data_IF_328214440367
#
_entry.id   IF_328214440367
#
_cell.length_a   1.000
_cell.length_b   1.000
_cell.length_c   1.000
_cell.angle_alpha   90.00
_cell.angle_beta   90.00
_cell.angle_gamma   90.00
#
_symmetry.space_group_name_H-M   'P 1'
#
loop_
_entity.id
_entity.type
_entity.pdbx_description
1 polymer ?
#
# COMPACT_ATOMS: atom_id res chain seq x y z
N UNK A 1 15.99 23.31 11.84
CA UNK A 1 14.64 23.22 11.12
C UNK A 1 14.95 24.70 10.31
N UNK A 2 16.30 25.25 9.93
CA UNK A 2 16.21 26.73 8.86
C UNK A 2 16.74 25.57 7.51
N UNK A 3 17.37 24.74 7.22
CA UNK A 3 17.78 24.09 6.00
C UNK A 3 15.67 23.62 5.17
N UNK A 4 14.93 23.36 6.40
CA UNK A 4 13.86 23.01 5.30
C UNK A 4 12.91 24.34 5.47
N UNK A 5 13.24 25.53 6.11
CA UNK A 5 12.94 26.96 5.42
C UNK A 5 13.17 27.34 4.03
N UNK A 6 14.11 26.80 3.56
CA UNK A 6 15.28 27.55 2.42
C UNK A 6 14.53 26.18 1.42
N UNK A 7 13.60 25.52 1.53
CA UNK A 7 13.30 24.85 0.76
C UNK A 7 11.77 25.44 -0.35
N UNK A 8 11.68 25.10 -1.65
CA UNK A 8 10.57 25.72 -2.35
C UNK A 8 8.91 25.11 -2.17
N UNK A 9 8.01 25.99 -1.67
CA UNK A 9 6.47 26.16 -1.18
C UNK A 9 6.41 24.63 -2.18
N UNK A 10 6.66 23.90 -3.04
CA UNK A 10 6.08 22.86 -3.54
C UNK A 10 6.70 21.49 -3.03
N UNK A 11 8.43 21.74 -2.47
CA UNK A 11 9.16 20.61 -2.58
C UNK A 11 8.64 20.51 -0.58
N UNK A 12 8.18 21.25 -0.17
CA UNK A 12 7.76 21.44 0.94
C UNK A 12 6.55 20.59 1.62
N UNK A 13 5.76 20.90 0.28
CA UNK A 13 4.16 20.75 0.25
C UNK A 13 4.92 18.44 0.13
N UNK A 14 5.52 18.57 -1.19
CA UNK A 14 5.80 16.90 -1.30
C UNK A 14 6.23 15.98 -0.32
N UNK A 15 7.41 16.91 0.77
CA UNK A 15 8.03 16.39 1.74
C UNK A 15 6.77 15.87 2.72
N UNK A 16 6.06 17.13 3.00
CA UNK A 16 4.81 16.62 4.01
C UNK A 16 3.72 15.87 3.55
N UNK A 17 3.66 15.75 2.36
CA UNK A 17 2.97 14.66 2.05
C UNK A 17 3.16 13.25 1.59
N UNK A 18 4.22 13.43 1.12
CA UNK A 18 5.43 11.85 1.19
C UNK A 18 5.45 11.39 2.88
N UNK A 19 5.88 12.20 3.78
CA UNK A 19 5.50 11.60 5.10
C UNK A 19 4.44 11.26 6.17
N UNK A 20 3.71 12.05 5.70
CA UNK A 20 2.08 11.66 5.89
C UNK A 20 1.90 10.23 5.68
N UNK A 21 2.16 9.80 3.86
CA UNK A 21 1.80 8.53 3.44
C UNK A 21 2.89 7.59 4.10
N UNK A 22 4.23 7.82 4.62
CA UNK A 22 5.09 6.77 5.20
C UNK A 22 4.54 6.49 6.30
N UNK A 23 4.31 7.13 7.49
CA UNK A 23 3.42 7.19 8.62
C UNK A 23 2.45 6.01 8.06
N UNK A 24 1.43 6.54 7.72
CA UNK A 24 0.42 6.05 7.61
C UNK A 24 0.81 4.70 7.20
N UNK A 25 1.65 4.14 5.67
CA UNK A 25 2.01 3.12 5.24
C UNK A 25 2.60 2.21 6.52
N UNK A 26 3.68 2.63 7.21
CA UNK A 26 3.91 1.77 8.42
C UNK A 26 3.23 1.30 9.46
N UNK A 27 2.18 2.07 9.58
CA UNK A 27 1.65 1.62 10.98
C UNK A 27 0.60 0.78 9.89
N UNK A 28 -0.28 0.99 9.09
CA UNK A 28 -0.48 0.24 8.17
C UNK A 28 -0.02 -1.37 7.93
N UNK A 29 0.80 -1.59 8.10
CA UNK A 29 1.75 -2.93 7.55
C UNK A 29 1.85 -3.50 9.21
N UNK A 30 2.23 -2.73 10.08
CA UNK A 30 2.01 -3.01 11.80
C UNK A 30 1.12 -3.42 11.84
N UNK A 31 0.11 -2.84 11.92
CA UNK A 31 -1.29 -3.22 11.88
C UNK A 31 -2.03 -4.49 11.75
N UNK A 32 -1.75 -4.86 10.48
CA UNK A 32 -1.66 -6.20 9.78
C UNK A 32 -1.06 -7.29 10.21
N UNK A 33 0.40 -7.07 10.90
CA UNK A 33 1.11 -8.01 10.85
C UNK A 33 0.51 -8.46 12.47
N UNK A 34 0.35 -7.38 13.44
CA UNK A 34 -0.43 -7.39 14.59
C UNK A 34 -1.47 -8.19 15.06
N UNK A 35 -2.28 -7.97 13.81
CA UNK A 35 -3.59 -8.43 14.08
C UNK A 35 -3.17 -10.34 13.72
N UNK A 36 -2.84 -10.47 12.92
CA UNK A 36 -2.28 -11.61 12.31
C UNK A 36 -1.77 -12.73 13.06
N UNK A 37 -0.77 -12.40 14.07
CA UNK A 37 -0.33 -12.61 15.03
C UNK A 37 -1.05 -13.10 16.05
N UNK A 38 -1.63 -11.73 17.03
CA UNK A 38 -2.28 -12.00 17.76
C UNK A 38 -3.44 -12.88 17.65
N UNK A 39 -4.50 -13.00 16.29
CA UNK A 39 -5.72 -14.05 16.36
C UNK A 39 -4.72 -15.31 16.20
N UNK A 40 -3.69 -15.16 15.79
CA UNK A 40 -2.91 -16.81 15.70
C UNK A 40 -3.07 -17.07 17.15
N UNK A 41 -2.64 -16.46 17.91
CA UNK A 41 -2.18 -17.23 19.19
C UNK A 41 -3.60 -16.88 19.52
N UNK A 42 -4.60 -16.63 19.17
CA UNK A 42 -5.80 -17.24 19.82
C UNK A 42 -6.20 -17.94 19.56
N UNK A 43 -5.62 -18.66 18.72
CA UNK A 43 -6.08 -20.06 18.62
C UNK A 43 -6.82 -20.22 16.97
N UNK A 44 -6.88 -18.84 15.76
CA UNK A 44 -7.40 -19.03 14.72
C UNK A 44 -6.89 -19.50 13.59
N UNK A 45 -8.03 -19.87 13.47
CA UNK A 45 -7.81 -20.77 11.95
C UNK A 45 -6.83 -19.53 10.66
N UNK A 46 -5.86 -20.38 10.08
CA UNK A 46 -5.37 -19.56 8.54
C UNK A 46 -6.49 -18.65 7.78
N UNK A 47 -7.70 -19.42 7.13
CA UNK A 47 -9.00 -18.81 6.82
C UNK A 47 -9.24 -17.65 7.83
N UNK A 48 -9.58 -18.24 9.20
CA UNK A 48 -10.98 -17.12 9.96
C UNK A 48 -9.60 -15.59 9.80
N UNK A 49 -8.43 -16.08 10.07
CA UNK A 49 -7.39 -14.77 10.34
C UNK A 49 -7.65 -14.07 8.50
N UNK A 50 -7.84 -14.99 7.76
CA UNK A 50 -7.90 -14.39 6.52
C UNK A 50 -9.29 -13.38 5.94
N UNK A 51 -10.07 -14.11 6.89
CA UNK A 51 -11.62 -13.46 6.47
C UNK A 51 -11.72 -12.03 7.40
N UNK A 52 -10.39 -11.78 8.41
CA UNK A 52 -10.98 -10.76 9.39
C UNK A 52 -10.24 -9.39 8.10
N UNK A 53 -9.37 -9.79 6.89
CA UNK A 53 -8.92 -9.00 6.14
C UNK A 53 -10.26 -9.02 4.70
N UNK A 54 -11.29 -9.18 4.73
CA UNK A 54 -11.73 -9.31 3.58
C UNK A 54 -12.71 -8.09 3.34
N UNK A 55 -12.94 -7.18 4.30
CA UNK A 55 -13.75 -5.94 4.32
C UNK A 55 -12.68 -4.73 4.07
N UNK A 56 -11.47 -4.88 4.56
CA UNK A 56 -10.06 -4.28 4.32
C UNK A 56 -10.06 -4.17 2.84
N UNK A 57 -9.62 -5.11 2.16
CA UNK A 57 -9.66 -5.45 0.87
C UNK A 57 -10.98 -5.08 -0.29
N UNK A 58 -12.03 -5.56 0.05
CA UNK A 58 -13.47 -5.05 -0.31
C UNK A 58 -13.86 -3.60 -0.07
N UNK A 59 -13.69 -2.79 1.02
CA UNK A 59 -13.68 -1.72 0.85
C UNK A 59 -12.58 -0.97 -0.04
N UNK A 60 -11.29 -1.06 0.01
CA UNK A 60 -10.48 -0.82 -0.36
C UNK A 60 -10.52 -0.89 -2.09
N UNK A 61 -10.96 -1.71 -2.74
CA UNK A 61 -11.64 -1.76 -4.23
C UNK A 61 -12.65 -0.42 -4.54
N UNK A 62 -13.35 -0.51 -3.52
CA UNK A 62 -14.92 0.95 -3.24
C UNK A 62 -14.04 2.05 -3.52
N UNK A 63 -13.39 2.10 -2.63
CA UNK A 63 -12.39 3.54 -2.31
C UNK A 63 -11.55 4.17 -3.23
N UNK A 64 -10.45 2.90 -3.95
CA UNK A 64 -10.25 3.09 -5.26
C UNK A 64 -10.88 3.40 -6.44
N UNK A 65 -11.89 3.63 -6.33
CA UNK A 65 -13.39 3.75 -7.48
C UNK A 65 -13.49 5.27 -7.21
N UNK A 66 -14.03 5.47 -5.96
CA UNK A 66 -14.45 6.60 -5.72
C UNK A 66 -13.93 7.36 -4.76
N UNK A 67 -12.45 7.55 -4.71
CA UNK A 67 -11.39 8.31 -4.12
C UNK A 67 -10.74 9.47 -4.82
N UNK A 68 -10.83 9.32 -6.11
CA UNK A 68 -10.46 10.05 -7.13
C UNK A 68 -11.34 10.95 -7.21
N UNK A 69 -12.79 10.75 -7.21
CA UNK A 69 -14.10 11.75 -7.06
C UNK A 69 -13.75 12.60 -6.01
N UNK A 70 -13.79 11.84 -4.70
CA UNK A 70 -13.40 12.61 -3.53
C UNK A 70 -12.73 13.60 -3.28
N UNK A 71 -11.28 13.05 -3.52
CA UNK A 71 -9.91 14.13 -3.46
C UNK A 71 -10.36 14.70 -4.39
N UNK A 72 -10.76 15.27 -5.95
CA UNK A 72 -11.33 16.06 -7.00
C UNK A 72 -12.38 17.20 -6.08
N UNK A 73 -13.52 16.25 -5.14
CA UNK A 73 -14.70 16.92 -4.37
C UNK A 73 -13.85 18.19 -3.03
N UNK A 74 -13.73 17.18 -2.32
CA UNK A 74 -12.71 17.98 -1.19
C UNK A 74 -11.54 18.92 -0.71
N UNK A 75 -10.87 18.01 -2.35
CA UNK A 75 -9.09 18.29 -1.90
C UNK A 75 -8.31 17.17 -1.57
N UNK A 76 -7.43 16.96 -2.04
CA UNK A 76 -6.68 15.94 -1.83
C UNK A 76 -5.57 15.76 -0.34
N UNK A 77 -5.48 17.04 -0.05
CA UNK A 77 -5.34 17.17 1.58
C UNK A 77 -6.01 16.98 2.46
N UNK A 78 -7.57 17.71 2.02
CA UNK A 78 -8.46 17.23 3.18
C UNK A 78 -8.68 15.95 3.11
N UNK A 79 -8.51 14.97 1.90
CA UNK A 79 -9.08 13.60 1.81
C UNK A 79 -8.01 12.57 2.50
N UNK A 80 -6.45 13.23 2.48
CA UNK A 80 -5.65 12.66 2.99
C UNK A 80 -5.57 12.67 4.56
N UNK A 81 -5.94 13.78 5.12
CA UNK A 81 -6.30 13.61 6.37
C UNK A 81 -7.63 13.02 7.19
N UNK A 82 -8.47 12.80 6.34
CA UNK A 82 -9.63 12.11 6.17
C UNK A 82 -9.34 10.45 6.59
N UNK A 83 -8.32 10.08 5.73
CA UNK A 83 -7.82 8.73 5.99
C UNK A 83 -6.64 8.42 6.88
N UNK A 84 -6.41 9.33 7.32
CA UNK A 84 -5.28 8.99 8.47
C UNK A 84 -6.15 9.09 9.83
N UNK A 85 -7.24 10.12 9.78
CA UNK A 85 -8.17 10.17 10.68
C UNK A 85 -9.07 8.70 11.08
N UNK A 86 -9.22 8.10 9.91
CA UNK A 86 -9.92 6.82 9.84
C UNK A 86 -9.06 5.77 10.79
N UNK A 87 -8.02 6.12 10.29
CA UNK A 87 -7.15 4.56 10.59
C UNK A 87 -6.43 5.03 12.25
N UNK A 88 -6.87 6.56 12.82
CA UNK A 88 -6.91 6.46 14.31
C UNK A 88 -7.78 6.05 15.06
N UNK A 89 -9.09 6.35 14.07
CA UNK A 89 -10.51 5.69 14.47
C UNK A 89 -10.45 3.72 14.89
N UNK A 90 -10.10 3.62 13.14
CA UNK A 90 -9.60 2.06 13.12
C UNK A 90 -9.05 1.37 14.27
N UNK A 91 -7.76 1.57 14.72
CA UNK A 91 -7.21 1.84 15.50
C UNK A 91 -7.50 1.90 16.83
N UNK A 92 -8.49 2.80 17.35
CA UNK A 92 -8.97 3.06 18.44
C UNK A 92 -10.17 1.67 18.87
N UNK A 93 -11.09 1.60 18.18
CA UNK A 93 -11.77 0.25 17.79
C UNK A 93 -11.55 -1.08 18.02
N UNK A 94 -10.42 -1.40 17.70
CA UNK A 94 -9.24 -2.37 18.44
C UNK A 94 -8.60 -2.42 19.98
N UNK A 95 -8.73 -1.25 20.65
CA UNK A 95 -8.50 -1.13 21.98
C UNK A 95 -9.42 -1.53 22.83
N UNK A 96 -11.38 -1.57 22.53
CA UNK A 96 -12.24 -2.22 23.19
C UNK A 96 -11.94 -3.76 24.29
N UNK A 97 -12.44 -3.52 25.20
CA UNK A 97 -12.24 -4.70 26.03
C UNK A 97 -12.09 -6.48 25.05
N UNK A 98 -11.62 -7.27 25.70
CA UNK A 98 -11.76 -8.54 24.81
C UNK A 98 -12.67 -9.22 24.83
N UNK A 99 -13.83 -9.15 25.27
CA UNK A 99 -14.79 -9.80 24.71
C UNK A 99 -15.77 -8.90 23.62
N UNK A 100 -15.52 -7.65 23.50
CA UNK A 100 -16.17 -6.71 21.87
C UNK A 100 -15.29 -7.00 21.18
N UNK A 101 -14.02 -7.74 21.11
CA UNK A 101 -13.11 -8.17 20.07
C UNK A 101 -13.70 -9.17 19.06
N UNK A 102 -14.45 -9.18 18.78
CA UNK A 102 -15.29 -10.56 18.14
C UNK A 102 -15.10 -10.49 16.40
N UNK A 103 -14.75 -11.70 14.97
CA UNK A 103 -14.84 -11.43 14.55
C UNK A 103 -15.03 -10.18 13.65
N UNK A 104 -16.50 -10.04 13.80
CA UNK A 104 -17.50 -8.98 13.02
C UNK A 104 -16.95 -7.65 13.08
N UNK A 105 -16.41 -7.31 14.23
CA UNK A 105 -15.96 -5.67 15.13
C UNK A 105 -14.29 -5.60 14.36
N UNK A 106 -13.25 -6.81 14.25
CA UNK A 106 -12.60 -6.59 13.65
C UNK A 106 -12.65 -6.23 12.37
N UNK A 107 -13.22 -7.04 11.76
CA UNK A 107 -13.58 -7.37 10.49
C UNK A 107 -14.30 -5.20 10.01
N UNK A 108 -15.08 -4.72 11.19
CA UNK A 108 -15.59 -3.56 10.80
C UNK A 108 -14.35 -2.35 10.89
N UNK A 109 -13.92 -2.76 11.85
CA UNK A 109 -12.21 -1.46 11.60
C UNK A 109 -11.26 -1.95 11.11
N UNK A 110 -11.41 -3.02 10.19
CA UNK A 110 -9.87 -3.20 9.02
C UNK A 110 -10.83 -2.76 7.66
N UNK A 111 -12.04 -2.64 8.07
CA UNK A 111 -13.18 -1.84 6.27
C UNK A 111 -12.62 -0.30 6.37
N UNK A 112 -13.07 0.14 8.09
CA UNK A 112 -11.97 1.97 7.88
C UNK A 112 -10.94 1.56 7.81
N UNK A 113 -9.32 1.01 8.14
CA UNK A 113 -8.23 0.66 7.37
C UNK A 113 -8.20 0.58 6.01
N UNK A 114 -9.42 -0.26 5.53
CA UNK A 114 -8.93 -0.34 4.20
C UNK A 114 -9.35 0.99 3.38
N UNK A 115 -10.22 1.23 3.70
CA UNK A 115 -10.83 3.25 3.12
C UNK A 115 -9.78 3.82 3.56
N UNK A 116 -8.82 4.11 4.94
CA UNK A 116 -8.40 5.02 4.85
C UNK A 116 -6.71 4.88 4.11
N UNK A 117 -6.58 3.45 3.92
CA UNK A 117 -5.19 3.24 3.11
C UNK A 117 -5.26 3.62 1.61
N UNK A 118 -6.59 3.42 0.59
CA UNK A 118 -7.18 4.10 -0.99
C UNK A 118 -6.60 5.42 -0.45
N UNK A 119 -7.55 6.23 0.36
CA UNK A 119 -7.60 7.69 0.35
C UNK A 119 -6.09 8.45 0.79
N UNK A 120 -5.67 7.63 1.02
CA UNK A 120 -4.37 7.92 1.37
C UNK A 120 -3.05 7.92 0.40
N UNK A 121 -3.14 6.69 -0.32
CA UNK A 121 -2.69 6.54 -1.62
C UNK A 121 -2.88 7.50 -2.70
N UNK A 122 -4.31 7.59 -2.49
CA UNK A 122 -4.65 8.10 -3.73
C UNK A 122 -4.28 9.67 -3.78
N UNK A 123 -4.91 9.97 -2.86
CA UNK A 123 -4.27 11.93 -2.13
C UNK A 123 -2.87 12.32 -2.16
N UNK A 124 -1.80 10.73 -2.09
CA UNK A 124 -0.42 11.42 -2.11
C UNK A 124 0.17 11.21 -3.81
N UNK A 125 -0.35 10.41 -4.30
CA UNK A 125 0.25 10.23 -5.89
C UNK A 125 -0.84 11.40 -6.56
N UNK A 126 -1.79 11.68 -6.46
CA UNK A 126 -2.34 13.18 -6.96
C UNK A 126 -2.20 14.84 -6.57
N UNK A 127 -1.46 14.54 -5.10
CA UNK A 127 -0.84 15.83 -5.13
C UNK A 127 0.49 16.18 -5.25
N UNK A 128 0.96 14.68 -5.69
CA UNK A 128 2.39 15.00 -6.69
C UNK A 128 2.25 15.25 -8.07
N UNK A 129 1.44 14.83 -8.66
CA UNK A 129 1.33 15.18 -10.03
C UNK A 129 0.81 16.20 -10.14
N UNK A 130 0.02 17.21 -9.02
CA UNK A 130 -0.44 18.65 -9.25
C UNK A 130 1.18 19.43 -8.42
N UNK A 131 2.27 19.14 -7.98
CA UNK A 131 3.71 19.57 -7.53
C UNK A 131 4.66 19.89 -8.65
N UNK A 132 4.20 19.03 -9.67
CA UNK A 132 5.30 19.06 -10.92
C UNK A 132 5.03 19.59 -11.85
N UNK A 133 5.86 20.47 -12.68
CA UNK A 133 5.27 21.17 -13.40
C UNK A 133 4.70 20.43 -14.52
N UNK A 134 3.82 20.74 -15.50
CA UNK A 134 3.29 19.74 -16.84
C UNK A 134 4.81 19.53 -17.71
N UNK A 135 5.68 20.49 -17.87
CA UNK A 135 6.87 19.94 -18.92
C UNK A 135 7.64 18.88 -18.41
N UNK A 136 7.75 18.72 -17.01
CA UNK A 136 8.72 17.87 -15.88
C UNK A 136 8.73 16.63 -15.99
N UNK A 137 7.94 15.85 -17.22
CA UNK A 137 7.59 14.38 -16.29
C UNK A 137 8.64 13.40 -15.99
N UNK A 138 9.79 13.67 -16.43
CA UNK A 138 11.04 12.77 -16.01
C UNK A 138 11.14 13.39 -14.29
N UNK A 139 10.62 14.28 -14.00
CA UNK A 139 10.83 14.83 -12.52
C UNK A 139 9.43 13.58 -11.38
N UNK A 140 8.40 13.93 -12.34
CA UNK A 140 7.15 13.61 -12.07
C UNK A 140 7.39 11.68 -12.06
N UNK A 141 7.98 11.11 -12.72
CA UNK A 141 8.11 9.87 -13.02
C UNK A 141 8.88 9.56 -11.61
N UNK A 142 10.07 10.17 -11.67
CA UNK A 142 10.90 10.13 -10.59
C UNK A 142 10.26 10.50 -9.09
N UNK A 143 9.94 11.08 -9.04
CA UNK A 143 8.75 11.18 -7.29
C UNK A 143 7.50 10.42 -7.45
N UNK A 144 7.48 9.88 -8.00
CA UNK A 144 6.52 8.64 -8.15
C UNK A 144 6.71 7.66 -7.85
N UNK A 145 8.13 7.16 -8.50
CA UNK A 145 8.49 6.04 -8.22
C UNK A 145 9.37 5.87 -6.46
N UNK A 146 9.71 6.63 -6.61
CA UNK A 146 10.15 7.11 -5.15
C UNK A 146 9.15 6.86 -3.73
N UNK A 147 7.82 7.62 -4.21
CA UNK A 147 6.77 7.51 -3.45
C UNK A 147 6.55 6.16 -3.26
N UNK A 148 6.40 5.40 -4.62
CA UNK A 148 5.69 4.06 -4.45
C UNK A 148 6.89 3.16 -3.80
N UNK A 149 8.00 2.90 -4.47
CA UNK A 149 8.87 2.01 -3.83
C UNK A 149 9.11 2.55 -2.54
N UNK A 150 9.36 3.79 -1.78
CA UNK A 150 9.95 3.59 -0.23
C UNK A 150 8.28 3.41 0.35
N UNK A 151 7.00 3.07 -0.07
CA UNK A 151 5.64 2.95 0.51
C UNK A 151 6.04 1.38 0.67
N UNK A 152 6.24 0.48 -0.33
CA UNK A 152 6.35 -1.03 -0.65
C UNK A 152 7.84 -1.30 0.47
N UNK A 153 8.84 -0.66 0.89
CA UNK A 153 9.69 -0.87 1.56
C UNK A 153 9.55 -0.70 3.16
N UNK A 154 8.58 0.56 3.38
CA UNK A 154 8.03 0.63 4.22
C UNK A 154 6.86 -0.14 4.68
N UNK A 155 6.29 -0.92 4.35
CA UNK A 155 5.21 -2.00 4.42
C UNK A 155 5.54 -2.93 4.91
N UNK A 156 6.69 -3.47 4.46
CA UNK A 156 7.70 -4.44 5.12
C UNK A 156 8.23 -4.17 6.54
N UNK A 157 8.79 -3.01 6.44
CA UNK A 157 9.56 -2.66 7.72
C UNK A 157 8.15 -2.60 8.75
N UNK A 158 7.36 -1.97 8.43
CA UNK A 158 5.72 -2.41 9.17
C UNK A 158 5.60 -3.71 9.93
N UNK A 159 5.54 -4.63 8.99
CA UNK A 159 5.07 -6.11 9.38
C UNK A 159 6.35 -6.47 10.80
N UNK A 160 8.00 -6.08 10.41
CA UNK A 160 8.61 -6.46 11.21
C UNK A 160 8.18 -5.41 12.83
N UNK A 161 7.76 -3.97 12.41
CA UNK A 161 7.41 -3.38 13.79
C UNK A 161 6.27 -4.11 14.46
N UNK A 162 5.20 -4.47 13.54
CA UNK A 162 4.31 -5.05 14.34
C UNK A 162 4.39 -6.33 14.97
N UNK A 163 5.51 -7.00 14.63
CA UNK A 163 5.78 -8.50 15.47
C UNK A 163 6.70 -7.93 16.53
N UNK A 164 7.42 -6.75 16.45
CA UNK A 164 8.47 -6.16 17.65
C UNK A 164 7.38 -5.46 18.64
N UNK A 165 6.31 -4.54 18.26
CA UNK A 165 5.57 -4.20 19.01
C UNK A 165 4.43 -4.76 20.01
N UNK A 166 4.14 -6.08 19.31
CA UNK A 166 3.65 -7.27 20.15
C UNK A 166 4.01 -8.21 21.28
N UNK A 167 5.62 -7.73 20.75
CA UNK A 167 6.35 -8.60 21.90
C UNK A 167 6.75 -7.98 22.76
N UNK A 168 6.65 -6.56 22.66
CA UNK A 168 7.49 -5.79 23.85
C UNK A 168 6.05 -5.17 24.31
N UNK A 169 4.83 -4.64 23.90
CA UNK A 169 4.24 -4.19 24.82
C UNK A 169 2.49 -4.65 24.58
N UNK A 170 2.60 -5.85 24.56
CA UNK A 170 1.14 -6.76 23.88
C UNK A 170 0.27 -6.04 23.20
N UNK A 171 -0.64 -6.38 22.69
CA UNK A 171 -2.29 -6.36 21.65
C UNK A 171 -2.30 -5.36 22.07
N UNK A 172 -2.92 -4.91 23.22
CA UNK A 172 -3.25 -3.07 23.15
C UNK A 172 -2.27 -2.20 23.28
N UNK A 173 -1.19 -2.57 23.79
CA UNK A 173 -0.34 -1.39 23.73
C UNK A 173 0.55 -0.92 22.32
N UNK A 174 1.10 -2.89 21.92
CA UNK A 174 0.82 -1.73 20.39
C UNK A 174 -0.15 -0.98 19.56
N UNK A 175 -1.16 -1.60 20.03
CA UNK A 175 -2.68 -0.26 19.30
C UNK A 175 -2.82 1.09 19.39
N UNK A 176 -2.54 0.92 21.05
CA UNK A 176 -2.46 2.35 21.38
C UNK A 176 -1.42 3.45 21.00
N UNK A 177 0.20 3.08 21.02
CA UNK A 177 1.40 3.36 20.74
C UNK A 177 1.22 3.45 19.27
N UNK A 178 0.37 2.45 18.10
CA UNK A 178 0.10 3.04 16.81
C UNK A 178 -0.60 4.54 16.82
N UNK A 179 -1.73 4.63 17.91
CA UNK A 179 -2.80 5.26 17.29
C UNK A 179 -2.65 6.87 17.97
N UNK A 180 -1.89 6.72 19.09
CA UNK A 180 -1.20 7.58 19.54
C UNK A 180 -0.70 8.30 18.73
N UNK A 181 0.74 8.00 18.02
CA UNK A 181 1.57 8.48 17.16
C UNK A 181 1.42 8.71 15.43
N UNK A 182 -0.13 7.72 15.11
CA UNK A 182 -0.37 8.86 14.48
C UNK A 182 -1.50 9.93 14.55
N UNK A 183 -1.71 9.95 15.13
CA UNK A 183 -3.14 10.93 15.53
C UNK A 183 -2.17 12.04 15.54
N UNK A 184 -1.02 12.06 16.19
CA UNK A 184 0.27 12.81 16.80
C UNK A 184 0.86 13.41 15.47
N UNK A 185 0.89 12.71 14.37
CA UNK A 185 0.97 12.97 12.82
C UNK A 185 -0.10 13.56 12.33
N UNK A 186 -1.54 12.89 11.96
CA UNK A 186 -2.65 13.59 11.80
C UNK A 186 -3.03 15.14 12.16
N UNK A 187 -2.58 15.54 13.81
CA UNK A 187 -2.67 16.78 13.74
C UNK A 187 -1.70 17.56 13.59
N UNK A 188 -0.47 17.47 13.19
CA UNK A 188 0.79 18.14 12.61
C UNK A 188 0.38 18.04 11.15
N UNK A 189 -0.18 17.27 10.46
CA UNK A 189 -0.20 17.42 8.73
C UNK A 189 -2.15 18.24 8.70
N UNK A 190 -2.68 18.21 9.62
CA UNK A 190 -3.79 19.62 10.03
C UNK A 190 -3.35 20.61 9.87
N UNK A 191 -2.22 20.92 10.81
CA UNK A 191 -1.69 22.44 10.73
C UNK A 191 -0.61 22.55 9.77
N UNK A 192 -0.08 21.90 9.16
CA UNK A 192 1.11 22.17 8.05
C UNK A 192 0.13 22.22 6.66
N UNK A 193 -0.41 20.86 6.08
CA UNK A 193 -1.24 21.16 4.94
C UNK A 193 -2.05 22.01 4.34
N UNK A 194 -1.78 22.78 3.33
CA UNK A 194 -3.03 23.60 2.62
C UNK A 194 -4.28 22.56 2.51
N UNK A 195 -5.40 23.42 3.12
CA UNK A 195 -6.69 22.61 2.94
C UNK A 195 -7.39 22.59 1.71
N UNK A 196 -7.20 23.15 0.81
CA UNK A 196 -8.06 23.06 -0.45
C UNK A 196 -6.95 22.74 -1.80
N UNK A 197 -5.80 22.16 -1.36
CA UNK A 197 -4.72 21.93 -2.66
C UNK A 197 -5.37 20.69 -2.95
N UNK A 198 -5.73 20.75 -4.46
CA UNK A 198 -6.21 19.54 -5.17
C UNK A 198 -7.55 19.86 -5.55
N UNK A 199 -8.43 20.56 -5.31
CA UNK A 199 -9.71 20.79 -5.19
C UNK A 199 -10.10 21.34 -6.26
N UNK A 200 -10.72 20.33 -7.47
CA UNK A 200 -11.31 20.75 -8.66
C UNK A 200 -12.17 22.39 -8.48
N UNK A 201 -11.90 22.93 -9.70
CA UNK A 201 -12.77 24.41 -9.39
C UNK A 201 -14.39 24.15 -9.75
N UNK A 202 -15.01 22.93 -10.64
CA UNK A 202 -15.77 22.29 -10.99
C UNK A 202 -16.09 21.36 -10.19
N UNK A 203 -17.62 20.97 -9.49
CA UNK A 203 -17.38 19.92 -8.55
C UNK A 203 -17.62 18.67 -9.56
N UNK A 204 -16.64 17.05 -9.46
CA UNK A 204 -16.97 16.74 -10.89
C UNK A 204 -18.04 16.01 -10.42
N UNK A 205 -19.45 15.15 -10.95
CA UNK A 205 -20.38 14.78 -11.03
C UNK A 205 -20.14 12.98 -10.87
N UNK A 206 -20.77 12.49 -10.18
CA UNK A 206 -20.65 11.22 -9.79
C UNK A 206 -20.62 9.90 -10.94
N UNK A 207 -21.36 10.30 -11.92
CA UNK A 207 -21.27 9.67 -13.20
C UNK A 207 -20.48 9.38 -13.70
N UNK A 208 -19.45 10.50 -13.47
CA UNK A 208 -17.95 10.90 -13.95
C UNK A 208 -16.59 10.05 -13.45
N UNK A 209 -17.12 9.20 -12.49
CA UNK A 209 -16.06 7.93 -11.82
C UNK A 209 -15.67 6.92 -13.05
N UNK A 210 -16.23 6.44 -13.53
CA UNK A 210 -15.85 5.87 -14.74
C UNK A 210 -15.21 6.70 -16.00
N UNK A 211 -14.22 6.24 -16.68
CA UNK A 211 -13.13 6.99 -17.44
C UNK A 211 -14.59 6.66 -18.66
N UNK A 212 -14.50 7.83 -19.62
CA UNK A 212 -14.67 7.67 -20.87
C UNK A 212 -13.82 7.78 -22.03
N UNK A 213 -12.68 7.18 -21.54
CA UNK A 213 -10.95 7.32 -22.04
C UNK A 213 -10.70 5.56 -22.79
N UNK A 214 -10.75 5.48 -24.03
CA UNK A 214 -10.72 3.83 -24.07
C UNK A 214 -9.50 3.89 -23.84
N UNK A 215 -8.42 4.32 -24.54
CA UNK A 215 -6.62 4.14 -23.55
C UNK A 215 -6.62 4.35 -22.08
N UNK A 216 -7.30 4.96 -21.28
CA UNK A 216 -7.46 4.87 -19.47
C UNK A 216 -8.32 2.79 -19.42
N UNK A 217 -9.16 3.05 -20.19
CA UNK A 217 -9.97 1.65 -19.95
C UNK A 217 -9.23 0.51 -20.08
N UNK A 218 -8.54 0.60 -21.64
CA UNK A 218 -7.74 -0.62 -21.80
C UNK A 218 -6.24 -0.71 -20.78
N UNK A 219 -5.53 0.57 -20.57
CA UNK A 219 -4.76 0.36 -19.23
C UNK A 219 -5.22 -0.12 -17.73
N UNK A 220 -6.08 0.15 -17.85
CA UNK A 220 -6.66 -0.22 -16.35
C UNK A 220 -7.07 -1.78 -16.66
N UNK A 221 -7.64 -2.24 -17.30
CA UNK A 221 -8.09 -3.41 -17.63
C UNK A 221 -6.47 -4.01 -17.66
N UNK A 222 -5.65 -4.04 -18.58
CA UNK A 222 -3.80 -4.78 -18.53
C UNK A 222 -3.72 -4.45 -17.27
N UNK A 223 -4.01 -3.47 -16.39
CA UNK A 223 -3.12 -3.66 -15.16
C UNK A 223 -3.97 -4.46 -13.84
N UNK A 224 -5.35 -4.64 -14.29
CA UNK A 224 -5.84 -5.96 -13.53
C UNK A 224 -5.15 -6.96 -13.73
N UNK A 225 -5.43 -7.99 -14.97
CA UNK A 225 -4.31 -8.90 -14.70
C UNK A 225 -3.60 -8.98 -14.99
N UNK A 226 -2.46 -7.62 -14.63
CA UNK A 226 -1.15 -8.09 -14.37
C UNK A 226 -1.05 -8.08 -12.64
N UNK A 227 -1.75 -7.27 -12.12
CA UNK A 227 -1.63 -7.55 -10.63
C UNK A 227 -2.65 -8.47 -10.01
N UNK A 228 -3.56 -9.51 -10.73
CA UNK A 228 -4.44 -10.17 -10.39
C UNK A 228 -3.45 -11.37 -10.45
N UNK A 229 -2.13 -11.76 -11.64
CA UNK A 229 -1.52 -12.59 -11.94
C UNK A 229 -0.35 -12.34 -10.59
N UNK A 230 0.37 -11.15 -10.37
CA UNK A 230 1.34 -11.22 -9.19
C UNK A 230 0.55 -11.70 -8.09
N UNK A 231 -0.66 -11.17 -7.85
CA UNK A 231 -1.12 -11.93 -6.55
C UNK A 231 -1.80 -12.84 -6.20
N UNK A 232 -2.01 -13.68 -6.88
CA UNK A 232 -1.98 -15.38 -6.88
C UNK A 232 -0.63 -15.71 -6.54
N UNK A 233 0.48 -15.08 -7.21
CA UNK A 233 1.78 -15.73 -7.36
C UNK A 233 2.40 -15.83 -5.79
N UNK A 234 1.97 -14.41 -5.85
CA UNK A 234 2.79 -13.94 -4.41
C UNK A 234 2.16 -13.94 -3.39
N UNK A 235 1.45 -13.72 -3.24
CA UNK A 235 0.05 -13.82 -2.00
C UNK A 235 -0.70 -15.33 -1.50
N UNK A 236 -0.16 -16.29 -2.77
CA UNK A 236 -1.41 -17.36 -2.40
C UNK A 236 -0.43 -18.45 -2.83
N UNK A 237 0.39 -18.51 -3.78
CA UNK A 237 0.98 -19.90 -4.34
C UNK A 237 2.46 -19.72 -3.58
N UNK A 238 3.33 -18.48 -3.59
CA UNK A 238 4.36 -18.74 -3.15
C UNK A 238 4.11 -19.09 -1.79
N UNK A 239 3.77 -18.19 -0.37
CA UNK A 239 3.49 -18.39 0.84
C UNK A 239 2.53 -19.74 1.24
N UNK A 240 2.55 -20.66 0.66
CA UNK A 240 1.54 -22.04 0.29
C UNK A 240 2.37 -22.79 0.16
N UNK A 241 3.73 -22.83 -0.65
CA UNK A 241 4.50 -23.41 -1.31
C UNK A 241 5.76 -23.67 -0.12
N UNK A 242 6.23 -22.40 0.39
CA UNK A 242 7.46 -22.32 1.64
C UNK A 242 6.64 -23.30 2.48
N UNK A 243 5.50 -23.14 2.89
CA UNK A 243 4.79 -23.78 4.30
C UNK A 243 4.57 -25.03 3.70
N UNK A 244 4.31 -25.58 2.73
CA UNK A 244 3.85 -26.78 2.54
C UNK A 244 4.80 -28.03 2.12
N UNK A 245 5.57 -27.63 0.91
CA UNK A 245 6.67 -27.97 0.57
C UNK A 245 7.68 -27.84 1.07
N UNK A 246 8.35 -27.11 1.12
CA UNK A 246 9.49 -26.66 2.23
C UNK A 246 10.03 -26.91 3.81
N UNK A 247 8.12 -27.51 4.09
CA UNK A 247 8.24 -27.10 5.65
C UNK A 247 8.53 -25.90 6.63
N UNK A 248 8.66 -24.62 5.79
CA UNK A 248 9.29 -23.46 6.80
C UNK A 248 7.60 -23.28 7.19
N UNK A 249 8.54 -22.61 8.58
CA UNK A 249 7.48 -22.12 9.35
C UNK A 249 6.64 -20.55 9.28
N UNK A 250 5.79 -20.43 10.12
CA UNK A 250 5.35 -18.64 9.78
C UNK A 250 6.46 -17.83 9.87
N UNK A 251 6.91 -17.85 10.63
CA UNK A 251 7.88 -16.86 10.65
C UNK A 251 9.14 -17.02 9.54
N UNK A 252 9.72 -17.70 9.02
CA UNK A 252 10.27 -18.09 8.04
C UNK A 252 9.95 -17.66 6.47
N UNK A 253 8.65 -17.77 6.41
CA UNK A 253 7.67 -18.19 5.38
C UNK A 253 7.16 -15.87 5.42
N UNK A 254 6.76 -15.72 6.53
CA UNK A 254 6.59 -14.10 6.68
C UNK A 254 7.94 -13.16 6.84
N UNK A 255 9.26 -14.02 7.30
CA UNK A 255 10.24 -12.68 7.02
C UNK A 255 10.59 -12.92 5.52
N UNK A 256 10.69 -13.84 4.71
CA UNK A 256 11.26 -13.65 3.54
C UNK A 256 10.29 -13.02 2.70
N UNK A 257 9.21 -12.77 2.67
CA UNK A 257 8.28 -12.25 2.24
C UNK A 257 8.28 -10.68 2.29
N UNK A 258 8.58 -10.40 3.79
CA UNK A 258 8.77 -9.12 3.70
C UNK A 258 10.06 -8.82 3.56
N UNK A 259 11.32 -9.24 3.65
CA UNK A 259 12.49 -8.76 2.78
C UNK A 259 12.37 -8.97 1.56
N UNK A 260 11.69 -9.80 1.07
CA UNK A 260 11.34 -9.30 -0.44
C UNK A 260 10.68 -8.10 -0.55
N UNK A 261 9.43 -7.77 -0.15
CA UNK A 261 8.35 -6.68 -0.44
C UNK A 261 9.68 -5.27 0.12
N UNK A 262 10.71 -5.64 1.09
CA UNK A 262 11.91 -4.78 1.09
C UNK A 262 12.42 -3.98 0.28
N UNK A 263 13.04 -5.13 -0.59
CA UNK A 263 14.26 -5.29 -1.39
C UNK A 263 13.61 -5.05 -2.98
N UNK A 264 12.24 -5.42 -3.14
CA UNK A 264 11.21 -5.10 -4.39
C UNK A 264 10.74 -3.32 -4.08
N UNK A 265 10.64 -2.96 -3.58
CA UNK A 265 10.69 -1.16 -2.73
C UNK A 265 11.59 -0.56 -3.57
N UNK A 266 13.17 -1.16 -2.75
CA UNK A 266 14.15 -0.41 -2.80
C UNK A 266 14.36 -0.58 -4.66
N UNK A 267 14.43 -1.53 -5.43
CA UNK A 267 14.37 -1.24 -6.66
C UNK A 267 13.76 -0.72 -7.59
N UNK A 268 12.41 -0.28 -7.35
CA UNK A 268 11.62 0.29 -7.81
C UNK A 268 11.71 1.49 -7.25
N UNK A 269 12.36 2.01 -6.45
CA UNK A 269 12.95 3.49 -6.33
C UNK A 269 14.10 3.34 -7.68
N UNK A 270 14.48 2.76 -8.04
CA UNK A 270 15.54 3.10 -8.99
C UNK A 270 15.02 2.63 -10.40
N UNK A 271 13.53 2.61 -10.80
CA UNK A 271 13.10 2.24 -11.81
C UNK A 271 13.05 2.93 -12.82
N UNK A 272 13.34 4.33 -12.36
CA UNK A 272 13.87 5.83 -13.61
C UNK A 272 14.71 5.67 -13.89
N UNK A 273 16.31 5.16 -12.81
CA UNK A 273 17.41 4.84 -13.88
C UNK A 273 17.58 3.84 -14.67
N UNK A 274 16.36 2.53 -14.72
CA UNK A 274 16.52 1.63 -15.12
C UNK A 274 16.25 1.78 -16.84
N UNK A 275 14.54 2.23 -16.42
CA UNK A 275 13.79 2.36 -17.79
C UNK A 275 13.51 3.50 -18.43
N UNK A 276 14.55 4.68 -17.66
CA UNK A 276 13.98 5.79 -18.90
C UNK A 276 15.85 6.84 -19.05
N UNK A 277 16.68 6.22 -18.92
CA UNK A 277 17.97 6.69 -18.67
C UNK A 277 18.08 7.96 -19.91
N UNK A 278 18.61 8.70 -19.75
CA UNK A 278 18.86 9.82 -19.90
C UNK A 278 17.77 11.05 -19.89
N UNK A 279 16.56 10.86 -18.88
CA UNK A 279 15.46 11.41 -18.67
C UNK A 279 14.32 11.20 -19.62
N UNK A 280 14.52 10.29 -20.76
CA UNK A 280 13.39 9.82 -21.37
C UNK A 280 12.22 9.03 -20.76
N UNK A 281 10.57 9.50 -20.93
CA UNK A 281 9.62 9.06 -20.23
C UNK A 281 9.58 7.43 -20.46
N UNK A 282 9.35 6.25 -20.14
CA UNK A 282 9.39 5.47 -20.71
C UNK A 282 7.49 5.37 -21.76
N UNK A 283 7.20 4.51 -22.58
CA UNK A 283 6.44 4.28 -23.43
C UNK A 283 5.67 3.44 -23.44
N UNK A 284 4.99 2.76 -24.36
CA UNK A 284 3.72 1.63 -24.51
C UNK A 284 4.99 0.05 -24.71
N UNK A 285 6.26 0.57 -25.51
CA UNK A 285 6.62 -0.76 -25.82
C UNK A 285 7.80 -1.00 -25.13
N UNK A 286 8.37 0.02 -24.30
CA UNK A 286 9.23 -0.18 -23.15
C UNK A 286 8.36 -0.70 -22.13
N UNK A 287 7.30 -0.83 -22.11
CA UNK A 287 6.30 -1.42 -20.64
C UNK A 287 5.78 -3.07 -21.50
N UNK A 288 5.81 -2.90 -22.94
CA UNK A 288 5.75 -4.39 -23.19
C UNK A 288 7.26 -5.09 -23.26
N UNK A 289 7.99 -4.70 -23.75
CA UNK A 289 9.23 -5.19 -23.12
C UNK A 289 9.42 -5.68 -22.04
N UNK A 290 9.12 -5.37 -21.17
CA UNK A 290 9.29 -5.56 -19.58
C UNK A 290 8.31 -6.36 -19.50
N UNK A 291 6.98 -6.42 -19.59
CA UNK A 291 5.89 -7.47 -19.22
C UNK A 291 6.35 -8.65 -19.93
N UNK A 292 6.85 -8.95 -21.20
CA UNK A 292 7.10 -9.98 -21.63
C UNK A 292 8.78 -10.66 -20.94
N UNK A 293 10.09 -10.07 -20.74
CA UNK A 293 10.59 -10.56 -19.65
C UNK A 293 9.78 -10.56 -18.28
N UNK A 294 9.16 -10.66 -17.65
CA UNK A 294 8.35 -10.61 -16.46
C UNK A 294 7.88 -11.97 -16.67
N UNK A 295 7.42 -12.40 -17.67
CA UNK A 295 6.18 -13.45 -18.50
C UNK A 295 7.19 -14.30 -18.48
N UNK A 296 8.57 -14.60 -18.71
CA UNK A 296 9.81 -15.86 -18.92
C UNK A 296 10.02 -15.94 -17.41
N UNK A 297 10.28 -15.54 -16.79
CA UNK A 297 10.33 -15.92 -14.98
C UNK A 297 9.61 -17.10 -14.67
N UNK A 298 7.55 -16.77 -14.61
CA UNK A 298 7.15 -17.84 -14.12
C UNK A 298 6.94 -18.91 -14.78
N UNK A 299 7.50 -18.54 -16.41
CA UNK A 299 7.30 -20.08 -17.27
C UNK A 299 8.68 -20.65 -17.17
N UNK A 300 9.76 -20.18 -16.52
CA UNK A 300 10.95 -21.05 -16.56
C UNK A 300 10.39 -21.91 -15.03
N UNK A 301 10.32 -21.25 -14.23
CA UNK A 301 9.84 -21.19 -12.80
C UNK A 301 8.89 -23.09 -12.89
N UNK A 302 7.52 -22.42 -13.72
CA UNK A 302 6.63 -23.25 -13.94
C UNK A 302 7.47 -24.74 -14.78
N UNK A 303 7.85 -24.51 -15.71
CA UNK A 303 8.96 -25.71 -16.44
C UNK A 303 9.61 -26.63 -15.34
N UNK A 304 10.49 -25.99 -14.69
CA UNK A 304 11.51 -26.60 -13.70
C UNK A 304 10.88 -27.14 -12.46
N UNK A 305 9.72 -26.72 -11.90
CA UNK A 305 8.57 -27.30 -10.91
C UNK A 305 8.20 -28.73 -11.85
N UNK A 306 7.85 -28.59 -12.84
CA UNK A 306 7.45 -29.84 -13.78
C UNK A 306 8.62 -30.71 -13.99
N UNK A 307 9.98 -30.35 -14.59
CA UNK A 307 10.73 -31.74 -14.99
C UNK A 307 11.29 -31.94 -13.16
N UNK A 308 11.50 -31.50 -12.61
CA UNK A 308 11.20 -32.23 -10.47
C UNK A 308 9.93 -33.21 -10.79
N UNK A 309 8.87 -32.56 -10.76
CA UNK A 309 7.87 -33.58 -10.72
C UNK A 309 7.88 -35.13 -12.07
N UNK A 310 8.38 -34.56 -13.02
CA UNK A 310 8.93 -35.74 -13.75
C UNK A 310 10.02 -36.72 -13.46
N UNK A 311 10.40 -36.34 -13.12
CA UNK A 311 12.04 -37.06 -12.32
C UNK A 311 11.26 -37.97 -11.10
N UNK A 312 10.69 -37.16 -10.23
CA UNK A 312 10.08 -38.13 -9.09
C UNK A 312 8.66 -39.12 -9.80
N UNK A 313 8.37 -39.14 -10.48
CA UNK A 313 7.61 -40.43 -10.89
C UNK A 313 8.43 -41.20 -12.17
N UNK A 314 9.34 -41.11 -12.62
CA UNK A 314 10.32 -41.82 -13.27
C UNK A 314 11.35 -42.82 -12.59
#
# INVERSE_FOLDING_TARGET
MERLRQLSPQLRQYLLVTANYWAFTLTDGALRMLVVLHFHQLGYSPLQIALLFLFYEFFGVVTNLTGGWLGARLGLNRTMNLGLLLQVVALAMLLVPPAWLTVAWVMVAQALSGIAKDLNKMSAKSAIKLLVPADAQGTLYRWVAILTGSKNALKGAGFFMGGLLLMVLGFRGAVLFMAVALALIWLLSMARLRRDFGKAKNAPKFSQIFSKSSPVNTLSAARLFLFGARDVWFVVALPVYLAVSLGWDHWQVGGFLALWIIGYGVVQTQAPRLTAPAGRTPDGRDALGWALVLSIVPALIAALLWLEVAVQWS
#
